data_IF_032704337559
#
_entry.id   IF_032704337559
#
_cell.length_a   1.000
_cell.length_b   1.000
_cell.length_c   1.000
_cell.angle_alpha   90.00
_cell.angle_beta   90.00
_cell.angle_gamma   90.00
#
_symmetry.space_group_name_H-M   'P 1'
#
loop_
_entity.id
_entity.type
_entity.pdbx_description
1 polymer ?
#
# COMPACT_ATOMS: atom_id res chain seq x y z
N UNK A 1 8.26 16.43 14.94
CA UNK A 1 9.58 15.63 14.91
C UNK A 1 9.44 14.78 13.26
N UNK A 2 10.48 14.76 12.80
CA UNK A 2 10.83 13.54 11.60
C UNK A 2 11.72 11.87 12.15
N UNK A 3 10.84 11.63 11.83
CA UNK A 3 11.03 10.13 11.32
C UNK A 3 11.65 9.58 10.23
N UNK A 4 13.11 8.70 10.15
CA UNK A 4 13.68 8.36 9.11
C UNK A 4 13.13 6.98 8.72
N UNK A 5 12.41 6.93 7.11
CA UNK A 5 11.94 6.05 6.63
C UNK A 5 13.18 5.47 5.73
N UNK A 6 14.03 4.19 5.66
CA UNK A 6 14.73 3.39 4.67
C UNK A 6 13.84 3.09 3.32
N UNK A 7 14.10 4.02 2.21
CA UNK A 7 13.44 2.99 0.89
C UNK A 7 14.72 2.72 0.07
N UNK A 8 14.02 1.78 -1.04
CA UNK A 8 15.31 1.81 -1.92
C UNK A 8 15.52 2.95 -2.68
N UNK A 9 16.51 3.36 -3.71
CA UNK A 9 16.68 4.30 -4.41
C UNK A 9 15.54 3.90 -5.99
N UNK A 10 15.16 3.04 -6.09
CA UNK A 10 14.33 2.92 -6.95
C UNK A 10 12.94 3.22 -6.93
N UNK A 11 12.44 2.38 -5.60
CA UNK A 11 11.33 3.39 -4.88
C UNK A 11 11.36 5.49 -4.71
N UNK A 12 12.33 6.00 -4.44
CA UNK A 12 12.52 7.11 -3.91
C UNK A 12 12.33 7.86 -5.56
N UNK A 13 13.19 7.42 -6.58
CA UNK A 13 12.91 7.94 -8.30
C UNK A 13 11.52 7.64 -8.03
N UNK A 14 10.62 7.11 -8.10
CA UNK A 14 9.29 6.87 -8.25
C UNK A 14 8.68 7.82 -7.39
N UNK A 15 8.75 7.92 -6.14
CA UNK A 15 8.48 8.83 -5.37
C UNK A 15 8.15 10.01 -6.01
N UNK A 16 9.69 10.83 -6.57
CA UNK A 16 10.17 11.68 -6.80
C UNK A 16 9.01 12.24 -8.30
N UNK A 17 8.65 10.87 -9.18
CA UNK A 17 8.00 11.06 -10.18
C UNK A 17 6.36 11.67 -10.19
N UNK A 18 6.21 11.18 -8.68
CA UNK A 18 4.82 11.18 -7.88
C UNK A 18 4.54 12.79 -7.56
N UNK A 19 5.55 13.09 -7.57
CA UNK A 19 5.47 15.03 -6.68
C UNK A 19 5.29 15.84 -7.61
N UNK A 20 4.62 17.01 -6.98
CA UNK A 20 4.39 18.12 -7.96
C UNK A 20 5.54 19.04 -7.55
N UNK A 21 6.04 19.95 -8.24
CA UNK A 21 6.95 21.29 -8.01
C UNK A 21 6.70 21.74 -6.84
N UNK A 22 7.50 21.67 -5.59
CA UNK A 22 7.41 22.12 -4.50
C UNK A 22 6.94 20.99 -3.76
N UNK A 23 6.57 20.03 -3.50
CA UNK A 23 6.04 18.89 -2.58
C UNK A 23 7.47 18.39 -1.96
N UNK A 24 7.20 17.73 -0.59
CA UNK A 24 8.41 17.42 0.08
C UNK A 24 7.63 15.80 -0.26
N UNK A 25 8.70 14.66 0.29
CA UNK A 25 8.29 12.98 0.40
C UNK A 25 7.35 13.21 1.49
N UNK A 26 7.37 13.51 2.34
CA UNK A 26 6.87 13.32 3.52
C UNK A 26 5.09 13.96 2.71
N UNK A 27 4.71 15.13 2.00
CA UNK A 27 3.31 15.56 1.47
C UNK A 27 3.03 14.71 0.60
N UNK A 28 3.64 14.16 -0.53
CA UNK A 28 3.52 12.80 -0.95
C UNK A 28 2.97 11.49 -0.55
N UNK A 29 4.20 11.07 0.45
CA UNK A 29 3.41 10.34 1.58
C UNK A 29 2.21 10.18 2.19
N UNK A 30 1.62 11.53 2.85
CA UNK A 30 0.55 12.04 3.35
C UNK A 30 -0.94 11.87 2.01
N UNK A 31 -0.26 12.52 0.75
CA UNK A 31 -1.49 12.48 -0.12
C UNK A 31 -2.06 10.78 -0.29
N UNK A 32 -0.68 9.89 -0.57
CA UNK A 32 -0.72 8.48 -1.04
C UNK A 32 -1.52 7.78 0.11
N UNK A 33 -0.89 8.35 1.74
CA UNK A 33 -1.74 7.39 2.53
C UNK A 33 -3.40 7.95 2.56
N UNK A 34 -3.62 9.52 2.75
CA UNK A 34 -5.11 10.21 2.90
C UNK A 34 -6.08 9.11 1.47
N UNK A 35 -5.62 9.19 0.05
CA UNK A 35 -5.82 8.55 -0.89
C UNK A 35 -6.32 6.86 -0.68
N UNK A 36 -5.55 6.52 -0.15
CA UNK A 36 -5.63 4.89 0.67
C UNK A 36 -6.92 4.70 1.53
N UNK A 37 -6.82 5.63 2.87
CA UNK A 37 -7.75 6.05 3.37
C UNK A 37 -9.07 6.18 2.99
N UNK A 38 -9.35 7.43 1.88
CA UNK A 38 -10.65 7.74 1.02
C UNK A 38 -11.03 6.69 0.41
N UNK A 39 -10.39 5.43 -0.23
CA UNK A 39 -10.48 4.35 -0.98
C UNK A 39 -11.18 3.30 -0.35
N UNK A 40 -11.56 3.32 0.81
CA UNK A 40 -12.01 2.03 1.69
C UNK A 40 -11.78 0.61 1.70
N UNK A 41 -9.95 0.88 1.42
CA UNK A 41 -8.92 -0.07 0.94
C UNK A 41 -9.15 -0.90 2.16
N UNK A 42 -9.70 -0.31 3.72
CA UNK A 42 -9.04 -1.47 4.93
C UNK A 42 -10.78 -2.13 4.45
N UNK A 43 -11.84 -1.62 4.83
CA UNK A 43 -13.33 -2.79 4.13
C UNK A 43 -13.08 -3.02 3.04
N UNK A 44 -12.58 -3.00 1.72
CA UNK A 44 -12.04 -3.74 0.71
C UNK A 44 -11.08 -4.92 1.10
N UNK A 45 -9.91 -4.71 1.94
CA UNK A 45 -8.59 -5.78 1.82
C UNK A 45 -9.34 -6.64 3.15
N UNK A 46 -10.33 -6.22 3.86
CA UNK A 46 -11.37 -6.73 4.76
C UNK A 46 -12.41 -7.65 4.37
N UNK A 47 -13.00 -7.07 3.24
CA UNK A 47 -14.14 -8.38 2.72
C UNK A 47 -13.23 -8.96 2.07
N UNK A 48 -12.41 -8.79 0.78
CA UNK A 48 -11.77 -9.37 -0.09
C UNK A 48 -10.73 -10.73 1.07
N UNK A 49 -10.13 -10.43 2.03
CA UNK A 49 -9.54 -11.29 3.14
C UNK A 49 -10.80 -12.50 3.80
N UNK A 50 -11.79 -11.94 4.11
CA UNK A 50 -12.94 -13.12 4.77
C UNK A 50 -13.78 -13.43 3.61
N UNK A 51 -13.69 -13.35 2.53
CA UNK A 51 -13.88 -14.36 1.26
C UNK A 51 -12.64 -15.29 1.16
N UNK A 52 -11.88 -14.75 1.45
CA UNK A 52 -10.52 -15.35 0.64
C UNK A 52 -10.63 -16.75 2.00
N UNK A 53 -10.96 -16.38 3.12
CA UNK A 53 -10.71 -17.82 4.65
C UNK A 53 -12.14 -18.56 3.96
N UNK A 54 -13.12 -18.30 4.21
CA UNK A 54 -14.35 -18.62 3.32
C UNK A 54 -14.27 -19.94 2.16
N UNK A 55 -13.61 -19.44 1.34
CA UNK A 55 -13.18 -20.11 0.08
C UNK A 55 -12.00 -20.66 0.40
N UNK A 56 -11.45 -20.98 1.69
CA UNK A 56 -9.71 -21.68 1.82
C UNK A 56 -9.78 -23.28 1.45
N UNK A 57 -11.02 -23.87 1.21
CA UNK A 57 -11.05 -25.18 1.43
C UNK A 57 -11.17 -25.61 -0.38
N UNK A 58 -11.26 -24.49 -1.08
CA UNK A 58 -10.88 -24.51 -2.68
C UNK A 58 -9.97 -23.99 -3.50
N UNK A 59 -8.56 -23.86 -2.36
CA UNK A 59 -7.56 -23.78 -2.63
C UNK A 59 -6.35 -24.26 -2.09
N UNK A 60 -5.29 -25.12 -3.23
CA UNK A 60 -4.65 -25.83 -2.87
C UNK A 60 -3.33 -25.09 -2.05
N UNK A 61 -2.52 -25.48 -1.15
CA UNK A 61 -1.41 -24.53 -0.60
C UNK A 61 -0.23 -24.68 -1.79
N UNK A 62 0.81 -23.74 -1.60
CA UNK A 62 1.28 -23.58 -2.58
C UNK A 62 2.62 -24.14 -2.27
N UNK A 63 2.83 -24.96 -0.79
CA UNK A 63 3.53 -25.91 -0.84
C UNK A 63 3.46 -27.20 -1.24
N UNK A 64 2.40 -27.52 -1.74
CA UNK A 64 1.74 -28.15 -2.87
C UNK A 64 1.86 -28.53 -4.22
N UNK A 65 2.49 -27.58 -4.58
CA UNK A 65 3.18 -27.13 -5.93
C UNK A 65 4.39 -27.57 -6.59
#
# INVERSE_FOLDING_TARGET
MSTTIQIEKGTRERLKRFGHKGESYDDIIERLINYFEELDVEELIEARWNKLQEEKDKYIPLDEI
#
